data_IF_120186099453
#
_entry.id   IF_120186099453
#
_cell.length_a   1.000
_cell.length_b   1.000
_cell.length_c   1.000
_cell.angle_alpha   90.00
_cell.angle_beta   90.00
_cell.angle_gamma   90.00
#
_symmetry.space_group_name_H-M   'P 1'
#
loop_
_entity.id
_entity.type
_entity.pdbx_description
1 polymer ?
#
# COMPACT_ATOMS: atom_id res chain seq x y z
N UNK A 1 -12.12 12.30 11.01
CA UNK A 1 -11.78 11.11 9.82
C UNK A 1 -13.77 10.84 9.90
N UNK A 2 -14.53 11.03 10.21
CA UNK A 2 -16.17 10.30 9.96
C UNK A 2 -16.40 10.36 8.32
N UNK A 3 -16.11 10.79 7.69
CA UNK A 3 -16.44 10.69 5.96
C UNK A 3 -15.65 9.66 5.56
N UNK A 4 -14.38 9.46 5.97
CA UNK A 4 -13.74 8.55 5.01
C UNK A 4 -14.45 6.64 5.72
N UNK A 5 -14.71 6.83 6.60
CA UNK A 5 -15.18 5.67 7.76
C UNK A 5 -16.61 5.09 7.29
N UNK A 6 -17.40 5.37 6.48
CA UNK A 6 -18.48 4.46 5.98
C UNK A 6 -17.99 4.59 4.51
N UNK A 7 -17.35 5.36 3.70
CA UNK A 7 -16.44 5.28 2.24
C UNK A 7 -15.66 4.16 2.07
N UNK A 8 -15.36 3.58 2.93
CA UNK A 8 -13.97 2.67 3.47
C UNK A 8 -14.61 1.45 2.88
N UNK A 9 -15.72 1.06 3.35
CA UNK A 9 -16.59 -0.05 2.66
C UNK A 9 -16.62 -0.32 1.55
N UNK A 10 -16.51 0.49 0.15
CA UNK A 10 -16.71 0.15 -0.96
C UNK A 10 -15.96 0.76 -1.37
N UNK A 11 -15.11 1.44 -0.89
CA UNK A 11 -13.72 1.88 -1.52
C UNK A 11 -12.73 1.17 -2.32
N UNK A 12 -12.31 -0.09 -1.98
CA UNK A 12 -11.97 -1.40 -2.39
C UNK A 12 -12.10 -1.50 -3.83
N UNK A 13 -13.51 -1.84 -4.12
CA UNK A 13 -14.60 -2.04 -5.30
C UNK A 13 -14.31 -0.95 -6.21
N UNK A 14 -14.01 0.23 -5.77
CA UNK A 14 -14.15 1.08 -6.35
C UNK A 14 -12.30 1.27 -7.13
N UNK A 15 -11.77 1.16 -6.39
CA UNK A 15 -10.32 0.86 -6.49
C UNK A 15 -9.74 -0.63 -7.11
N UNK A 16 -10.43 -1.31 -7.69
CA UNK A 16 -10.04 -2.59 -7.95
C UNK A 16 -9.04 -2.72 -8.95
N UNK A 17 -9.49 -2.02 -9.96
CA UNK A 17 -8.96 -1.69 -10.91
C UNK A 17 -7.30 -0.67 -11.48
N UNK A 18 -7.14 -0.42 -10.05
CA UNK A 18 -6.23 0.41 -9.66
C UNK A 18 -4.34 -0.32 -9.26
N UNK A 19 -3.08 0.07 -9.81
CA UNK A 19 -1.91 -1.04 -10.53
C UNK A 19 -1.43 -0.79 -8.97
N UNK A 20 -1.68 -1.42 -7.45
CA UNK A 20 -1.22 -1.46 -6.28
C UNK A 20 -0.11 -2.22 -6.43
N UNK A 21 0.15 -3.58 -7.44
CA UNK A 21 1.04 -4.27 -7.57
C UNK A 21 2.31 -3.42 -8.00
N UNK A 22 1.85 -3.03 -9.20
CA UNK A 22 2.67 -2.39 -10.34
C UNK A 22 3.71 -1.23 -9.36
N UNK A 23 2.91 -0.32 -8.14
CA UNK A 23 3.62 0.17 -6.96
C UNK A 23 4.79 0.02 -6.27
N UNK A 24 3.89 -1.25 -5.61
CA UNK A 24 4.93 -2.10 -4.81
C UNK A 24 6.49 -2.47 -5.71
N UNK A 25 6.21 -2.94 -6.94
CA UNK A 25 7.33 -3.36 -7.64
C UNK A 25 8.62 -2.39 -8.23
N UNK A 26 7.60 -0.97 -8.08
CA UNK A 26 8.37 0.13 -8.57
C UNK A 26 9.58 -0.05 -6.75
N UNK A 27 8.83 0.30 -5.80
CA UNK A 27 9.30 0.65 -4.44
C UNK A 27 10.71 -0.75 -4.51
N UNK A 28 10.02 -1.56 -4.62
CA UNK A 28 11.04 -3.43 -4.18
C UNK A 28 12.43 -2.98 -5.16
N UNK A 29 12.42 -2.26 -7.24
CA UNK A 29 12.81 -2.16 -7.51
C UNK A 29 13.96 -0.78 -7.24
N UNK A 30 13.19 -0.02 -6.44
CA UNK A 30 14.68 0.99 -5.61
C UNK A 30 15.08 0.65 -4.86
N UNK A 31 14.36 -0.39 -3.59
CA UNK A 31 14.86 -1.09 -2.96
C UNK A 31 16.31 -2.00 -2.84
N UNK A 32 15.99 -2.86 -4.16
CA UNK A 32 16.68 -3.51 -4.95
C UNK A 32 18.30 -2.91 -5.21
N UNK A 33 18.45 -1.50 -5.66
CA UNK A 33 19.26 -0.42 -6.02
C UNK A 33 19.80 -0.06 -4.98
N UNK A 34 18.73 0.49 -4.20
CA UNK A 34 19.65 1.41 -3.06
C UNK A 34 19.94 1.13 -1.67
N UNK A 35 19.51 -0.18 -1.56
CA UNK A 35 19.29 -0.88 -0.08
C UNK A 35 17.49 -1.20 0.80
N UNK A 36 16.91 -2.34 1.27
CA UNK A 36 16.19 -2.54 1.65
C UNK A 36 15.92 -1.92 2.82
N UNK A 37 14.95 -1.39 3.17
CA UNK A 37 14.47 -1.24 4.51
C UNK A 37 14.18 -2.11 5.86
N UNK A 38 14.32 -1.71 6.66
CA UNK A 38 14.01 -2.76 7.90
C UNK A 38 12.48 -2.04 8.32
N UNK A 39 12.14 -1.04 7.68
CA UNK A 39 10.61 -0.48 8.43
C UNK A 39 10.16 0.24 7.54
N UNK A 40 9.02 0.08 7.08
CA UNK A 40 8.25 1.06 6.41
C UNK A 40 6.67 1.88 6.85
N UNK A 41 7.07 3.33 6.80
CA UNK A 41 5.64 3.54 7.28
C UNK A 41 4.65 4.37 6.02
N UNK A 42 3.76 3.63 5.69
CA UNK A 42 3.05 4.12 4.77
C UNK A 42 2.01 5.50 5.36
N UNK A 43 2.29 6.27 4.68
CA UNK A 43 1.45 7.34 4.93
C UNK A 43 0.41 7.60 4.32
N UNK A 44 -0.96 8.04 4.68
CA UNK A 44 -2.46 7.93 4.28
C UNK A 44 -2.75 7.04 3.35
N UNK A 45 -2.20 5.61 3.93
CA UNK A 45 -2.48 4.12 3.94
C UNK A 45 -4.19 3.58 3.76
N UNK A 46 -5.29 4.60 3.78
CA UNK A 46 -6.27 4.36 3.86
C UNK A 46 -6.81 2.89 4.73
N UNK A 47 -7.29 1.92 3.18
CA UNK A 47 -7.64 0.21 3.46
C UNK A 47 -6.47 0.05 3.22
N UNK A 48 -5.42 0.13 3.37
CA UNK A 48 -3.84 -0.63 3.12
C UNK A 48 -3.76 -1.73 2.07
N UNK A 49 -4.28 -1.71 0.87
CA UNK A 49 -3.81 -2.08 -0.18
C UNK A 49 -2.54 -1.87 -0.75
N UNK A 50 -1.86 -1.30 0.12
CA UNK A 50 -0.20 -1.33 -0.03
C UNK A 50 0.53 -1.23 1.39
N UNK A 51 -0.10 -0.94 2.08
CA UNK A 51 0.82 -1.58 3.38
C UNK A 51 0.39 -3.23 3.97
N UNK A 52 -0.82 -3.58 3.52
CA UNK A 52 -0.65 -5.08 3.70
C UNK A 52 0.01 -5.84 3.16
N UNK A 53 0.04 -6.05 1.82
CA UNK A 53 1.25 -6.70 0.97
C UNK A 53 2.51 -6.58 1.27
N UNK A 54 2.92 -5.30 1.79
CA UNK A 54 4.64 -4.48 2.44
C UNK A 54 4.57 -5.65 3.75
N UNK A 55 3.91 -5.37 4.56
CA UNK A 55 3.70 -6.08 5.89
C UNK A 55 4.06 -7.98 5.95
N UNK A 56 2.83 -8.25 4.78
CA UNK A 56 3.44 -10.15 4.57
C UNK A 56 4.52 -10.39 3.91
N UNK A 57 5.23 -9.04 2.96
CA UNK A 57 6.20 -9.43 2.35
C UNK A 57 7.78 -9.39 3.56
N UNK A 58 7.40 -9.14 4.57
CA UNK A 58 8.29 -8.77 6.01
C UNK A 58 9.00 -7.60 5.96
N UNK A 59 8.25 -6.35 5.70
CA UNK A 59 8.63 -5.22 5.88
C UNK A 59 8.15 -4.42 7.05
#
# INVERSE_FOLDING_TARGET
>A
MSSYGKFAYVYDELMADMPYPDWISFAETAWSKYGKPVTVAELACGTGSITIPLAGSGY
#
